data_IF_228983163562
#
_entry.id   IF_228983163562
#
_cell.length_a   1.000
_cell.length_b   1.000
_cell.length_c   1.000
_cell.angle_alpha   90.00
_cell.angle_beta   90.00
_cell.angle_gamma   90.00
#
_symmetry.space_group_name_H-M   'P 1'
#
loop_
_entity.id
_entity.type
_entity.pdbx_description
1 polymer ?
#
# COMPACT_ATOMS: atom_id res chain seq x y z
N UNK A 1 32.13 3.20 4.18
CA UNK A 1 31.59 2.45 3.02
C UNK A 1 31.11 3.12 2.39
N UNK A 2 31.40 3.11 1.52
CA UNK A 2 30.51 3.70 0.24
C UNK A 2 28.57 3.73 0.48
N UNK A 3 27.81 4.58 0.64
CA UNK A 3 26.88 4.50 0.62
C UNK A 3 25.99 3.79 -0.45
N UNK A 4 24.83 2.89 -0.57
CA UNK A 4 23.97 2.27 -1.30
C UNK A 4 23.18 2.73 -1.55
N UNK A 5 22.47 2.68 -2.50
CA UNK A 5 20.74 2.72 -2.84
C UNK A 5 19.77 2.05 -1.99
N UNK A 6 19.86 0.86 -1.60
CA UNK A 6 19.58 -0.04 -1.21
C UNK A 6 19.52 0.09 0.36
N UNK A 7 20.66 0.35 0.64
CA UNK A 7 20.81 0.98 2.44
C UNK A 7 20.13 2.66 2.34
N UNK A 8 19.80 3.39 1.98
CA UNK A 8 19.30 4.34 1.91
C UNK A 8 17.67 3.99 1.89
N UNK A 9 16.94 3.11 0.98
CA UNK A 9 16.17 2.82 1.29
C UNK A 9 15.38 1.53 2.31
N UNK A 10 16.31 0.78 2.46
CA UNK A 10 15.96 -0.43 3.54
C UNK A 10 16.07 1.05 4.93
N UNK A 11 17.00 1.61 4.93
CA UNK A 11 16.74 2.64 6.46
C UNK A 11 15.60 3.34 6.50
N UNK A 12 15.40 3.89 5.16
CA UNK A 12 13.83 4.57 5.14
C UNK A 12 12.78 3.85 5.16
N UNK A 13 12.62 2.57 5.39
CA UNK A 13 11.84 1.66 5.71
C UNK A 13 11.90 1.51 7.38
N UNK A 14 12.81 1.09 7.59
CA UNK A 14 12.87 1.18 9.13
C UNK A 14 12.56 2.37 10.23
N UNK A 15 12.87 3.78 9.35
CA UNK A 15 12.51 4.39 10.01
C UNK A 15 10.80 4.99 9.78
N UNK A 16 10.33 4.75 8.66
CA UNK A 16 8.48 4.37 8.44
C UNK A 16 8.09 3.41 9.82
N UNK A 17 8.38 2.28 9.77
CA UNK A 17 8.23 1.42 10.82
C UNK A 17 8.20 1.54 11.95
N UNK A 18 9.35 2.84 12.36
CA UNK A 18 9.39 3.05 13.99
C UNK A 18 8.68 4.39 14.03
N UNK A 19 8.30 5.74 13.29
CA UNK A 19 8.25 6.52 13.69
C UNK A 19 7.18 7.01 12.56
N UNK A 20 6.58 6.18 11.70
CA UNK A 20 5.69 7.04 10.91
C UNK A 20 6.33 7.67 9.40
N UNK A 21 5.52 8.11 8.52
CA UNK A 21 5.54 8.85 7.42
C UNK A 21 5.93 10.46 7.65
N UNK A 22 5.08 10.86 9.06
CA UNK A 22 5.37 12.56 9.27
C UNK A 22 7.01 12.55 10.10
N UNK A 23 7.51 11.70 10.22
CA UNK A 23 8.96 11.47 10.94
C UNK A 23 9.65 11.26 9.68
N UNK A 24 9.55 10.71 8.56
CA UNK A 24 10.46 10.04 7.56
C UNK A 24 11.03 11.37 6.76
N UNK A 25 12.06 12.00 6.85
CA UNK A 25 12.75 13.55 6.05
C UNK A 25 13.63 12.84 5.72
N UNK A 26 14.08 13.67 4.52
CA UNK A 26 15.46 13.60 3.67
C UNK A 26 16.69 13.58 5.35
N UNK A 27 16.80 14.70 6.08
CA UNK A 27 17.48 15.45 6.40
C UNK A 27 17.68 14.19 7.64
N UNK A 28 16.70 13.31 8.42
CA UNK A 28 16.24 12.34 9.33
C UNK A 28 17.18 11.15 8.84
N UNK A 29 16.87 11.16 7.82
CA UNK A 29 17.53 9.82 6.78
C UNK A 29 19.13 9.70 6.61
N UNK A 30 19.42 10.88 6.45
CA UNK A 30 20.75 11.44 6.43
C UNK A 30 21.63 11.15 7.60
N UNK A 31 21.06 11.61 8.57
CA UNK A 31 21.22 11.58 10.12
C UNK A 31 21.54 10.00 10.74
N UNK A 32 20.68 9.29 10.46
CA UNK A 32 20.08 7.86 10.78
C UNK A 32 21.39 6.99 9.79
N UNK A 33 21.74 7.42 8.65
CA UNK A 33 22.49 7.04 7.83
C UNK A 33 24.16 7.60 8.38
N UNK A 34 24.09 8.47 9.07
CA UNK A 34 25.54 9.11 9.41
C UNK A 34 26.60 9.57 8.18
N UNK A 35 25.47 10.46 7.16
CA UNK A 35 25.56 11.18 6.25
C UNK A 35 25.22 12.66 6.01
N UNK A 36 26.17 13.35 5.13
CA UNK A 36 25.25 15.02 4.68
C UNK A 36 24.59 14.33 3.66
N UNK A 37 23.28 14.81 4.38
CA UNK A 37 22.31 15.10 3.38
C UNK A 37 22.51 14.96 1.40
N UNK A 38 23.63 15.93 1.55
CA UNK A 38 23.50 15.74 -0.08
C UNK A 38 24.05 14.64 -0.52
N UNK A 39 24.35 13.95 0.58
CA UNK A 39 24.99 11.94 0.04
C UNK A 39 23.85 11.75 -0.51
N UNK A 40 22.58 11.61 0.05
CA UNK A 40 20.97 10.65 -0.47
C UNK A 40 21.05 11.07 -1.77
N UNK A 41 21.26 12.10 -2.49
CA UNK A 41 20.64 13.03 -3.58
C UNK A 41 21.38 12.30 -4.78
N UNK A 42 22.27 11.33 -4.55
CA UNK A 42 23.09 10.86 -5.59
C UNK A 42 22.62 9.15 -5.77
N UNK A 43 21.39 8.90 -4.79
CA UNK A 43 20.72 7.61 -4.60
C UNK A 43 19.17 7.90 -5.02
N UNK A 44 18.73 8.87 -4.60
CA UNK A 44 17.29 9.05 -4.47
C UNK A 44 17.35 10.39 -4.96
N UNK A 45 16.79 10.99 -5.90
CA UNK A 45 16.40 12.42 -6.29
C UNK A 45 16.07 13.39 -5.44
N UNK A 46 15.13 12.92 -5.26
CA UNK A 46 13.95 13.66 -4.21
C UNK A 46 13.36 12.43 -3.15
N UNK A 47 12.16 12.78 -2.11
CA UNK A 47 11.53 12.49 -1.17
C UNK A 47 10.56 11.37 -1.90
N UNK A 48 9.49 11.91 -3.04
CA UNK A 48 8.79 11.58 -3.65
C UNK A 48 9.07 10.33 -4.45
N UNK A 49 10.88 10.07 -4.75
CA UNK A 49 11.48 9.01 -5.58
C UNK A 49 11.44 8.00 -4.25
N UNK A 50 12.33 8.17 -3.16
CA UNK A 50 12.40 7.72 -1.92
C UNK A 50 10.76 7.04 -2.18
N UNK A 51 10.19 7.45 -1.85
CA UNK A 51 8.60 6.85 -1.34
C UNK A 51 8.17 5.76 -2.32
N UNK A 52 8.44 6.02 -3.76
CA UNK A 52 8.33 4.97 -4.64
C UNK A 52 9.03 3.79 -3.85
N UNK A 53 10.06 4.02 -3.88
CA UNK A 53 10.86 2.64 -3.48
C UNK A 53 10.41 1.58 -2.60
N UNK A 54 10.13 2.36 -1.30
CA UNK A 54 9.83 2.72 -0.10
C UNK A 54 8.86 1.68 -0.34
N UNK A 55 7.46 2.20 -0.76
CA UNK A 55 6.34 1.37 -1.56
C UNK A 55 6.62 0.48 -2.14
N UNK A 56 7.68 -0.52 -2.89
CA UNK A 56 8.01 -1.12 -3.59
C UNK A 56 8.27 -1.84 -2.78
N UNK A 57 8.98 -1.80 -1.55
CA UNK A 57 9.46 -2.67 -0.72
C UNK A 57 8.32 -3.27 0.25
N UNK A 58 7.45 -2.22 0.67
CA UNK A 58 6.24 -2.90 1.34
C UNK A 58 5.61 -3.85 0.57
N UNK A 59 5.97 -3.74 -0.49
CA UNK A 59 4.87 -4.43 -1.49
C UNK A 59 5.13 -6.16 -2.13
N UNK A 60 6.94 -5.93 -1.71
CA UNK A 60 7.27 -6.92 -2.54
C UNK A 60 7.46 -8.24 -1.74
N UNK A 61 6.81 -8.51 -0.74
CA UNK A 61 6.55 -9.59 0.01
C UNK A 61 5.18 -10.37 -0.21
N UNK A 62 4.60 -9.62 -0.74
CA UNK A 62 2.96 -10.11 -1.19
C UNK A 62 3.67 -11.16 -2.36
N UNK A 63 2.76 -12.23 -2.03
CA UNK A 63 2.76 -13.60 -2.93
C UNK A 63 2.50 -13.35 -4.63
N UNK A 64 2.54 -14.04 -5.31
CA UNK A 64 1.90 -13.67 -6.74
C UNK A 64 0.64 -14.99 -6.59
N UNK A 65 -0.79 -13.63 -7.09
CA UNK A 65 -1.78 -14.81 -6.99
C UNK A 65 -1.71 -16.03 -7.04
N UNK A 66 -2.45 -16.67 -7.30
CA UNK A 66 -2.98 -18.34 -7.69
C UNK A 66 -3.23 -18.49 -8.97
N UNK A 67 -3.03 -18.91 -9.32
CA UNK A 67 -3.02 -19.45 -11.06
C UNK A 67 -4.40 -20.64 -11.19
N UNK A 68 -4.84 -21.20 -10.09
CA UNK A 68 -5.92 -22.05 -10.09
C UNK A 68 -6.98 -22.16 -9.31
N UNK A 69 -7.21 -20.44 -9.29
CA UNK A 69 -8.57 -20.03 -8.72
C UNK A 69 -9.16 -19.08 -9.68
N UNK A 70 -10.50 -19.28 -9.27
CA UNK A 70 -11.24 -17.97 -10.30
C UNK A 70 -10.76 -16.90 -9.91
N UNK A 71 -10.84 -15.96 -10.77
CA UNK A 71 -9.47 -14.66 -10.98
C UNK A 71 -10.49 -13.24 -9.84
N UNK A 72 -12.12 -13.39 -9.83
CA UNK A 72 -12.48 -12.71 -8.58
C UNK A 72 -12.03 -13.08 -7.40
N UNK A 73 -11.94 -14.43 -6.89
CA UNK A 73 -11.26 -15.10 -5.86
C UNK A 73 -9.62 -14.68 -5.72
N UNK A 74 -8.87 -14.60 -6.52
CA UNK A 74 -7.54 -14.46 -6.49
C UNK A 74 -7.16 -12.88 -6.32
N UNK A 75 -8.43 -12.16 -7.05
CA UNK A 75 -8.55 -10.62 -6.89
C UNK A 75 -9.08 -10.25 -5.36
N UNK A 76 -10.03 -10.96 -4.73
CA UNK A 76 -10.03 -10.65 -3.34
C UNK A 76 -8.92 -10.91 -2.12
N UNK A 77 -8.04 -12.34 -2.90
CA UNK A 77 -6.92 -12.46 -2.05
C UNK A 77 -5.70 -11.38 -2.27
N UNK A 78 -5.68 -11.13 -3.65
CA UNK A 78 -4.52 -10.49 -3.41
C UNK A 78 -4.73 -8.87 -2.47
N UNK A 79 -5.54 -8.35 -2.85
CA UNK A 79 -6.17 -7.41 -2.05
C UNK A 79 -6.34 -7.43 -0.59
N UNK A 80 -6.81 -8.48 -0.14
CA UNK A 80 -6.26 -8.96 1.66
C UNK A 80 -5.10 -8.58 2.08
N UNK A 81 -4.02 -9.26 1.07
CA UNK A 81 -2.66 -9.59 1.42
C UNK A 81 -1.84 -8.07 1.05
N UNK A 82 -2.30 -7.28 0.21
CA UNK A 82 -2.08 -6.13 0.16
C UNK A 82 -2.38 -5.20 1.98
N UNK A 83 -3.49 -5.20 2.01
CA UNK A 83 -4.17 -4.99 3.08
C UNK A 83 -3.66 -5.09 4.38
N UNK A 84 -3.41 -6.43 4.34
CA UNK A 84 -2.59 -7.16 5.54
C UNK A 84 -1.00 -6.51 5.75
N UNK A 85 0.14 -6.83 4.72
CA UNK A 85 1.08 -5.91 4.36
C UNK A 85 1.54 -4.44 5.31
N UNK A 86 0.12 -3.46 4.41
CA UNK A 86 0.04 -2.09 4.77
C UNK A 86 0.09 -1.83 6.37
N UNK A 87 -0.95 -2.50 7.01
CA UNK A 87 -1.61 -2.40 8.20
C UNK A 87 -0.11 -2.82 9.42
N UNK A 88 0.42 -3.47 8.34
CA UNK A 88 2.08 -3.92 9.87
C UNK A 88 2.36 -3.02 9.85
N UNK A 89 2.53 -1.84 9.44
CA UNK A 89 3.77 -0.59 8.75
C UNK A 89 2.56 1.02 9.16
N UNK A 90 3.03 1.76 9.65
CA UNK A 90 2.57 2.61 10.20
C UNK A 90 2.55 3.90 9.09
N UNK A 91 1.35 4.40 8.49
CA UNK A 91 1.03 5.41 7.76
C UNK A 91 1.76 4.66 6.65
N UNK A 92 1.42 3.23 6.72
CA UNK A 92 1.64 2.61 5.14
C UNK A 92 0.61 2.91 3.57
N UNK A 93 -0.64 3.08 4.10
CA UNK A 93 -1.71 3.80 2.59
C UNK A 93 -1.17 5.07 2.37
N UNK A 94 -0.60 6.12 3.18
CA UNK A 94 -0.41 7.14 3.06
C UNK A 94 0.98 7.02 1.79
N UNK A 95 1.95 6.19 2.01
CA UNK A 95 3.56 5.90 1.20
C UNK A 95 2.97 5.57 -0.09
N UNK A 96 1.92 4.32 -0.03
CA UNK A 96 1.27 3.84 -1.18
C UNK A 96 0.73 4.76 -2.05
N UNK A 97 -0.13 5.82 -2.01
CA UNK A 97 -1.13 6.59 -2.40
C UNK A 97 -0.39 7.95 -2.96
N UNK A 98 0.94 8.17 -2.22
CA UNK A 98 2.49 8.71 -2.59
C UNK A 98 2.75 8.40 -3.74
N UNK A 99 3.16 6.97 -3.74
CA UNK A 99 3.87 6.52 -4.50
C UNK A 99 3.11 6.23 -5.76
N UNK A 100 2.02 5.63 -5.99
CA UNK A 100 1.11 5.24 -6.91
C UNK A 100 1.05 6.82 -7.59
N UNK A 101 0.75 7.67 -7.11
CA UNK A 101 0.39 9.44 -7.78
C UNK A 101 1.81 9.46 -8.26
N UNK A 102 2.67 9.00 -7.66
CA UNK A 102 4.13 9.49 -9.09
C UNK A 102 4.18 8.40 -10.31
N UNK A 103 4.34 7.44 -9.75
CA UNK A 103 4.53 6.19 -10.57
C UNK A 103 3.60 4.99 -10.52
N UNK A 104 2.30 5.60 -11.24
CA UNK A 104 1.42 3.97 -11.11
C UNK A 104 1.66 3.06 -11.76
N UNK A 105 1.31 1.83 -11.10
CA UNK A 105 1.85 0.53 -11.02
C UNK A 105 3.15 -0.01 -10.76
N UNK A 106 3.99 1.05 -10.56
CA UNK A 106 5.27 0.25 -10.13
C UNK A 106 5.82 -0.96 -9.67
N UNK A 107 4.94 -1.02 -8.71
CA UNK A 107 5.02 -2.07 -7.83
C UNK A 107 3.86 -3.41 -8.32
N UNK A 108 4.84 -4.63 -8.54
CA UNK A 108 3.76 -6.26 -8.59
C UNK A 108 2.61 -6.05 -8.52
N UNK A 109 2.16 -6.07 -7.38
CA UNK A 109 0.70 -6.70 -6.83
C UNK A 109 -0.38 -5.35 -7.44
N UNK A 110 0.46 -4.16 -7.45
CA UNK A 110 -0.66 -3.16 -8.15
C UNK A 110 -0.83 -3.85 -9.54
N UNK A 111 0.09 -4.09 -10.23
CA UNK A 111 -0.13 -4.78 -11.49
C UNK A 111 -0.94 -5.95 -11.92
N UNK A 112 -0.82 -6.73 -10.79
CA UNK A 112 -1.66 -7.85 -10.47
C UNK A 112 -2.83 -7.77 -10.06
N UNK A 113 -3.22 -6.78 -9.47
CA UNK A 113 -4.57 -6.40 -9.47
C UNK A 113 -5.30 -5.60 -10.91
N UNK A 114 -4.89 -4.59 -11.40
CA UNK A 114 -5.21 -4.60 -12.85
C UNK A 114 -5.45 -5.90 -13.81
N UNK A 115 -4.48 -6.48 -13.67
CA UNK A 115 -4.38 -7.90 -14.55
C UNK A 115 -5.82 -8.50 -13.73
N UNK A 116 -5.80 -8.50 -12.69
CA UNK A 116 -7.05 -9.78 -12.14
C UNK A 116 -8.37 -8.99 -11.81
N UNK A 117 -8.85 -7.80 -11.82
CA UNK A 117 -10.05 -6.91 -12.74
C UNK A 117 -10.69 -7.21 -13.59
N UNK A 118 -9.43 -6.69 -14.66
CA UNK A 118 -9.47 -7.10 -16.15
C UNK A 118 -10.22 -9.05 -15.93
N UNK A 119 -9.53 -9.86 -15.68
CA UNK A 119 -9.57 -11.35 -15.96
C UNK A 119 -10.65 -11.58 -15.19
N UNK A 120 -11.39 -10.47 -13.89
CA UNK A 120 -13.12 -10.96 -13.22
C UNK A 120 -14.14 -10.59 -13.82
N UNK A 121 -13.47 -9.81 -15.05
CA UNK A 121 -14.69 -9.26 -15.79
C UNK A 121 -14.92 -7.72 -15.97
N UNK A 122 -13.90 -7.02 -16.13
CA UNK A 122 -13.94 -5.26 -16.14
C UNK A 122 -13.71 -5.48 -17.57
N UNK A 123 -14.32 -4.71 -18.11
CA UNK A 123 -14.22 -4.11 -20.00
C UNK A 123 -12.76 -3.00 -19.69
N UNK A 124 -12.35 -3.46 -21.17
CA UNK A 124 -11.05 -2.65 -21.63
C UNK A 124 -11.32 -1.16 -20.89
N UNK A 125 -12.18 -0.25 -20.84
CA UNK A 125 -12.50 0.83 -20.74
C UNK A 125 -12.43 1.27 -19.84
N UNK A 126 -12.48 0.14 -18.49
CA UNK A 126 -12.72 0.45 -17.43
C UNK A 126 -11.55 -0.08 -16.38
N UNK A 127 -11.26 -0.61 -16.74
CA UNK A 127 -10.09 -1.66 -16.54
C UNK A 127 -9.40 -0.75 -15.33
N UNK A 128 -8.81 0.44 -15.38
CA UNK A 128 -7.85 1.15 -14.81
C UNK A 128 -8.99 2.06 -13.58
N UNK A 129 -10.06 2.29 -14.22
CA UNK A 129 -11.03 3.18 -13.44
C UNK A 129 -11.21 2.05 -11.99
N UNK A 130 -11.60 0.81 -12.35
CA UNK A 130 -11.98 0.01 -11.35
C UNK A 130 -10.64 -0.86 -10.58
N UNK A 131 -9.59 -0.90 -11.05
CA UNK A 131 -8.40 -1.01 -10.43
C UNK A 131 -8.00 -0.13 -9.27
N UNK A 132 -8.05 0.90 -9.71
CA UNK A 132 -7.82 2.08 -8.82
C UNK A 132 -8.92 2.51 -7.62
N UNK A 133 -10.45 1.92 -7.90
CA UNK A 133 -11.53 1.49 -7.19
C UNK A 133 -10.95 0.62 -6.37
N UNK A 134 -10.75 -0.58 -6.52
CA UNK A 134 -9.83 -1.35 -5.58
C UNK A 134 -8.59 -0.92 -4.47
N UNK A 135 -7.57 -0.48 -5.25
CA UNK A 135 -6.61 0.49 -4.56
C UNK A 135 -7.26 1.04 -3.54
N UNK A 136 -7.96 2.58 -4.12
CA UNK A 136 -8.40 3.45 -3.12
C UNK A 136 -9.60 2.78 -1.72
N UNK A 137 -10.22 1.65 -2.34
CA UNK A 137 -11.01 0.41 -1.15
C UNK A 137 -10.01 -0.06 0.07
N UNK A 138 -8.68 -0.74 -0.37
CA UNK A 138 -7.37 -1.16 0.27
C UNK A 138 -7.10 -0.01 0.85
N UNK A 139 -6.89 1.07 0.29
CA UNK A 139 -5.67 1.93 1.40
C UNK A 139 -6.69 2.76 2.04
N UNK A 140 -7.96 3.44 1.86
CA UNK A 140 -8.91 3.47 2.72
C UNK A 140 -9.25 2.73 4.14
N UNK A 141 -9.43 1.48 3.69
CA UNK A 141 -9.67 0.75 4.85
C UNK A 141 -8.80 0.25 5.67
N UNK A 142 -7.13 0.96 5.64
CA UNK A 142 -6.23 0.62 5.89
C UNK A 142 -5.97 2.58 6.98
N UNK A 143 -5.95 3.29 6.27
CA UNK A 143 -5.74 4.46 6.98
C UNK A 143 -6.86 4.58 7.34
N UNK A 144 -8.41 4.09 7.28
CA UNK A 144 -9.19 4.24 8.56
C UNK A 144 -9.35 3.48 9.88
N UNK A 145 -8.20 2.30 9.74
CA UNK A 145 -8.40 1.70 11.19
C UNK A 145 -6.96 1.99 11.38
N UNK A 146 -5.83 2.55 11.02
CA UNK A 146 -4.94 3.11 11.32
C UNK A 146 -5.05 4.65 12.23
N UNK A 147 -5.67 5.25 11.60
CA UNK A 147 -6.49 6.72 12.01
C UNK A 147 -7.10 6.68 13.31
N UNK A 148 -8.43 5.20 13.31
CA UNK A 148 -8.80 5.44 14.96
C UNK A 148 -8.21 4.42 15.46
N UNK A 149 -6.62 3.45 15.71
CA UNK A 149 -6.37 3.21 16.15
C UNK A 149 -4.98 4.36 16.81
N UNK A 150 -5.09 5.16 16.22
CA UNK A 150 -4.18 6.68 16.61
C UNK A 150 -4.85 7.50 17.75
N UNK A 151 -6.39 7.80 17.39
CA UNK A 151 -7.36 8.58 18.18
C UNK A 151 -7.42 7.96 19.33
N UNK A 152 -8.00 6.58 18.90
CA UNK A 152 -7.73 5.78 20.61
C UNK A 152 -6.82 5.62 21.47
N UNK A 153 -5.73 5.89 21.42
CA UNK A 153 -4.55 6.65 22.08
C UNK A 153 -4.37 7.66 22.62
N UNK A 154 -4.57 8.59 21.90
CA UNK A 154 -5.14 10.07 22.49
C UNK A 154 -6.36 10.22 23.48
N UNK A 155 -7.48 9.56 23.01
CA UNK A 155 -8.35 9.64 23.69
C UNK A 155 -9.29 8.02 24.20
N UNK A 156 -8.78 7.64 25.33
CA UNK A 156 -9.40 6.08 25.70
C UNK A 156 -10.99 5.73 25.79
N UNK A 157 -11.43 7.08 25.45
CA UNK A 157 -12.92 7.11 25.77
C UNK A 157 -13.47 6.61 24.18
N UNK A 158 -12.72 6.78 23.83
CA UNK A 158 -13.03 6.82 21.57
C UNK A 158 -13.01 5.07 21.80
N UNK A 159 -13.54 4.97 20.79
CA UNK A 159 -13.63 3.40 20.07
C UNK A 159 -12.72 2.77 19.39
N UNK A 160 -11.97 1.68 19.93
CA UNK A 160 -11.08 0.81 19.91
C UNK A 160 -11.45 0.57 18.43
N UNK A 161 -10.30 0.28 17.68
CA UNK A 161 -10.83 -0.81 16.22
C UNK A 161 -10.30 -2.04 16.24
N UNK A 162 -11.46 -3.14 16.32
CA UNK A 162 -11.38 -4.26 16.14
C UNK A 162 -11.04 -5.19 15.02
N UNK A 163 -9.96 -6.02 14.81
CA UNK A 163 -9.36 -5.96 13.96
C UNK A 163 -10.14 -7.38 12.97
N UNK A 164 -10.87 -8.03 13.63
CA UNK A 164 -12.34 -8.89 13.29
C UNK A 164 -13.17 -8.09 12.35
N UNK A 165 -13.73 -7.28 12.93
CA UNK A 165 -14.94 -6.21 12.39
C UNK A 165 -14.36 -5.91 11.62
N UNK A 166 -13.16 -4.87 10.98
CA UNK A 166 -12.50 -4.78 10.35
C UNK A 166 -12.51 -5.47 8.85
N UNK A 167 -11.72 -6.28 9.34
CA UNK A 167 -11.50 -7.39 8.20
C UNK A 167 -12.48 -7.66 7.74
N UNK A 168 -13.52 -7.91 7.92
CA UNK A 168 -14.89 -8.07 7.68
C UNK A 168 -15.80 -7.13 6.78
N UNK A 169 -15.59 -6.43 7.25
CA UNK A 169 -15.99 -5.04 6.74
C UNK A 169 -15.41 -4.72 5.00
N UNK A 170 -13.86 -4.66 5.35
CA UNK A 170 -13.06 -4.77 4.18
C UNK A 170 -13.45 -6.33 2.99
N UNK A 171 -13.81 -7.05 3.57
CA UNK A 171 -14.23 -8.63 2.88
C UNK A 171 -15.59 -7.72 2.10
N UNK A 172 -16.48 -7.30 2.96
CA UNK A 172 -17.95 -6.96 2.72
C UNK A 172 -17.44 -6.11 0.99
N UNK A 173 -17.04 -5.05 1.30
CA UNK A 173 -16.91 -4.23 0.16
C UNK A 173 -16.09 -4.88 -0.65
N UNK A 174 -14.94 -5.47 -0.74
CA UNK A 174 -14.13 -6.50 -1.53
C UNK A 174 -15.39 -7.15 -2.49
N UNK A 175 -16.34 -8.04 -1.93
CA UNK A 175 -17.63 -9.03 -2.44
C UNK A 175 -18.45 -8.24 -3.06
N UNK A 176 -18.97 -7.15 -2.89
CA UNK A 176 -19.64 -5.61 -3.36
C UNK A 176 -18.95 -5.44 -4.95
N UNK A 177 -17.59 -4.81 -4.94
CA UNK A 177 -16.51 -4.78 -6.37
C UNK A 177 -16.69 -5.82 -7.15
N UNK A 178 -16.12 -7.26 -6.56
CA UNK A 178 -16.39 -8.35 -7.58
C UNK A 178 -17.64 -8.90 -7.96
N UNK A 179 -18.59 -8.75 -7.36
CA UNK A 179 -20.11 -8.69 -7.73
C UNK A 179 -20.33 -7.58 -8.71
N UNK A 180 -20.50 -6.65 -9.31
CA UNK A 180 -20.17 -5.39 -9.62
C UNK A 180 -19.23 -5.76 -11.06
N UNK A 181 -18.68 -6.19 -11.03
CA UNK A 181 -17.64 -6.54 -12.50
C UNK A 181 -18.48 -7.86 -12.76
N UNK A 182 -19.38 -8.83 -12.08
CA UNK A 182 -19.69 -9.86 -13.05
C UNK A 182 -20.99 -9.43 -13.65
N UNK A 183 -21.65 -8.35 -12.97
CA UNK A 183 -23.16 -7.32 -13.65
C UNK A 183 -23.32 -6.97 -14.70
N UNK A 184 -21.97 -6.31 -14.82
CA UNK A 184 -21.91 -5.52 -15.76
C UNK A 184 -22.16 -5.84 -17.42
N UNK A 185 -22.17 -7.19 -17.47
CA UNK A 185 -22.25 -7.78 -18.52
C UNK A 185 -24.06 -7.69 -18.96
N UNK A 186 -24.81 -7.15 -18.98
CA UNK A 186 -26.35 -6.95 -19.63
C UNK A 186 -26.32 -5.75 -20.33
#
# INVERSE_FOLDING_TARGET
>A
MALTREQVVTTAVDLLRRYGLGDLSMRRLARELGVAPGALYWHVANKQELLVEVADVLLAEIPEPPTDRPPAEALTGVAVAIREALLRVPDAADVVALAYAVEPGSARPLRDLARLVHDAGATPSEREEVATLVLHHILGSVAAQQNRALMAQVDPELPTPDPTSDAKAFEIGMAVIVRGLATGRD
#
